data_IF_012456548405
#
_entry.id   IF_012456548405
#
_cell.length_a   1.000
_cell.length_b   1.000
_cell.length_c   1.000
_cell.angle_alpha   90.00
_cell.angle_beta   90.00
_cell.angle_gamma   90.00
#
_symmetry.space_group_name_H-M   'P 1'
#
loop_
_entity.id
_entity.type
_entity.pdbx_description
1 polymer ?
#
# COMPACT_ATOMS: atom_id res chain seq x y z
N UNK A 1 30.22 -3.56 -9.94
CA UNK A 1 28.96 -3.74 -9.71
C UNK A 1 28.50 -2.15 -8.91
N UNK A 2 27.51 -1.99 -10.11
CA UNK A 2 27.20 -0.53 -10.10
C UNK A 2 26.22 -0.33 -8.90
N UNK A 3 26.22 0.17 -7.44
CA UNK A 3 25.17 0.41 -7.03
C UNK A 3 24.39 2.07 -7.63
N UNK A 4 23.58 1.33 -8.07
CA UNK A 4 22.47 2.30 -8.60
C UNK A 4 21.93 3.43 -7.32
N UNK A 5 22.66 4.41 -7.18
CA UNK A 5 22.46 5.81 -6.34
C UNK A 5 20.85 6.51 -6.86
N UNK A 6 19.85 5.78 -5.78
CA UNK A 6 18.95 6.19 -5.80
C UNK A 6 18.92 7.94 -6.00
N UNK A 7 18.53 8.13 -7.40
CA UNK A 7 17.61 9.40 -7.66
C UNK A 7 16.71 10.16 -6.79
N UNK A 8 17.33 11.62 -6.27
CA UNK A 8 16.44 12.03 -5.68
C UNK A 8 15.13 12.20 -5.71
N UNK A 9 14.21 11.56 -4.96
CA UNK A 9 12.66 11.79 -4.55
C UNK A 9 12.52 12.84 -5.28
N UNK A 10 11.52 13.88 -7.00
CA UNK A 10 10.61 15.15 -6.84
C UNK A 10 9.65 14.99 -5.86
N UNK A 11 9.99 15.92 -4.97
CA UNK A 11 8.67 16.19 -3.86
C UNK A 11 7.69 17.21 -5.07
N UNK A 12 6.57 17.47 -4.15
CA UNK A 12 5.94 17.92 -5.40
C UNK A 12 5.43 19.40 -3.95
N UNK A 13 5.59 20.22 -3.80
CA UNK A 13 4.42 20.80 -2.14
C UNK A 13 3.05 20.98 -2.46
N UNK A 14 2.32 20.79 -1.85
CA UNK A 14 1.18 20.45 -1.87
C UNK A 14 0.70 21.28 -0.50
N UNK A 15 -0.64 21.73 -0.85
CA UNK A 15 -0.88 23.16 0.11
C UNK A 15 -2.21 22.31 1.15
N UNK A 16 -2.06 22.03 2.30
CA UNK A 16 -3.17 21.74 2.51
C UNK A 16 -3.55 22.18 4.06
N UNK A 17 -4.94 22.01 4.64
CA UNK A 17 -5.51 22.55 5.95
C UNK A 17 -5.74 21.56 6.78
N UNK A 18 -4.64 21.45 8.07
CA UNK A 18 -4.82 20.56 9.11
C UNK A 18 -5.49 21.64 10.59
N UNK A 19 -5.99 20.54 11.28
CA UNK A 19 -6.41 21.52 12.71
C UNK A 19 -5.52 22.29 13.54
N UNK A 20 -5.39 23.55 13.93
CA UNK A 20 -4.08 24.26 14.30
C UNK A 20 -4.14 23.71 15.76
N UNK A 21 -4.91 23.11 16.62
CA UNK A 21 -4.71 22.24 18.12
C UNK A 21 -3.62 21.15 17.24
N UNK A 22 -3.88 20.16 16.82
CA UNK A 22 -3.23 19.34 15.82
C UNK A 22 -2.24 19.45 15.76
N UNK A 23 -1.43 20.76 14.80
CA UNK A 23 -0.04 20.96 14.41
C UNK A 23 0.43 21.81 15.65
N UNK A 24 -0.10 22.53 16.20
CA UNK A 24 0.48 22.87 17.42
C UNK A 24 1.34 22.03 18.49
N UNK A 25 0.48 20.76 19.07
CA UNK A 25 0.85 19.99 19.52
C UNK A 25 2.12 18.82 18.77
N UNK A 26 1.94 18.73 18.01
CA UNK A 26 2.51 17.85 16.62
C UNK A 26 4.06 18.50 16.70
N UNK A 27 3.80 20.32 16.63
CA UNK A 27 5.49 20.90 16.51
C UNK A 27 6.15 20.44 17.94
N UNK A 28 5.03 20.75 19.46
CA UNK A 28 5.36 20.26 20.67
C UNK A 28 6.31 19.50 20.73
N UNK A 29 5.70 18.11 19.84
CA UNK A 29 6.25 16.96 20.41
C UNK A 29 7.80 16.75 19.48
N UNK A 30 8.44 17.98 18.36
CA UNK A 30 8.94 17.77 17.61
C UNK A 30 9.30 16.76 16.43
N UNK A 31 7.63 16.05 16.00
CA UNK A 31 6.76 15.66 14.85
C UNK A 31 6.63 16.26 13.32
N UNK A 32 7.90 15.72 12.35
CA UNK A 32 7.98 16.18 11.22
C UNK A 32 6.63 16.03 10.45
N UNK A 33 5.44 17.19 10.45
CA UNK A 33 5.02 17.28 9.74
C UNK A 33 4.66 16.78 8.07
N UNK A 34 5.72 16.89 7.42
CA UNK A 34 5.63 16.42 5.84
C UNK A 34 5.68 15.43 6.26
N UNK A 35 7.08 14.68 6.88
CA UNK A 35 7.43 12.88 6.82
C UNK A 35 5.80 12.20 7.00
N UNK A 36 5.13 12.60 8.36
CA UNK A 36 4.14 11.96 8.91
C UNK A 36 2.95 12.07 8.18
N UNK A 37 3.02 13.30 7.62
CA UNK A 37 2.01 12.93 6.18
C UNK A 37 2.24 12.45 4.86
N UNK A 38 3.69 12.20 4.58
CA UNK A 38 3.56 11.71 3.66
C UNK A 38 3.44 9.96 3.54
N UNK A 39 3.90 9.74 5.13
CA UNK A 39 3.55 8.27 5.49
C UNK A 39 2.23 7.60 5.24
N UNK A 40 1.65 8.62 5.78
CA UNK A 40 -0.35 9.06 6.25
C UNK A 40 -0.81 8.76 4.92
N UNK A 41 -0.45 9.54 3.95
CA UNK A 41 -1.10 9.29 2.33
C UNK A 41 -0.35 8.22 2.02
N UNK A 42 0.75 7.80 1.76
CA UNK A 42 1.64 6.62 1.12
C UNK A 42 0.28 5.26 1.58
N UNK A 43 0.27 5.24 3.05
CA UNK A 43 0.07 4.13 3.69
C UNK A 43 -1.88 3.87 3.06
N UNK A 44 -2.84 5.21 2.78
CA UNK A 44 -3.70 5.50 2.42
C UNK A 44 -3.90 5.12 1.16
N UNK A 45 -2.83 5.46 0.34
CA UNK A 45 -3.00 4.61 -1.51
C UNK A 45 -2.54 3.45 -1.66
N UNK A 46 -1.80 2.81 -0.79
CA UNK A 46 -1.77 1.73 -0.62
C UNK A 46 -2.93 1.10 -0.38
N UNK A 47 -3.50 1.15 0.55
CA UNK A 47 -4.82 0.29 0.87
C UNK A 47 -5.91 0.61 -0.07
N UNK A 48 -5.92 1.65 -0.67
CA UNK A 48 -6.90 1.86 -1.92
C UNK A 48 -6.63 1.08 -3.08
N UNK A 49 -5.43 1.37 -3.62
CA UNK A 49 -4.52 0.27 -4.82
C UNK A 49 -4.90 -0.61 -4.38
N UNK A 50 -4.37 -1.74 -2.88
CA UNK A 50 -5.11 -2.72 -3.16
C UNK A 50 -6.54 -3.35 -3.12
N UNK A 51 -7.53 -2.63 -2.85
CA UNK A 51 -9.05 -2.28 -2.45
C UNK A 51 -9.29 -2.07 -4.30
N UNK A 52 -8.98 -1.57 -5.10
CA UNK A 52 -9.32 -1.61 -6.49
C UNK A 52 -8.38 -2.79 -7.35
N UNK A 53 -7.17 -3.74 -6.61
CA UNK A 53 -7.31 -4.38 -7.66
C UNK A 53 -7.85 -5.52 -7.00
N UNK A 54 -8.26 -5.98 -5.80
CA UNK A 54 -9.20 -7.29 -5.31
C UNK A 54 -10.44 -7.01 -6.22
N UNK A 55 -11.25 -5.44 -6.63
CA UNK A 55 -12.59 -5.13 -7.36
C UNK A 55 -12.08 -5.79 -8.81
N UNK A 56 -10.91 -4.79 -9.26
CA UNK A 56 -10.71 -5.54 -10.62
C UNK A 56 -10.28 -6.66 -10.91
N UNK A 57 -9.97 -7.79 -10.12
CA UNK A 57 -9.63 -9.09 -9.82
C UNK A 57 -10.36 -10.18 -9.51
N UNK A 58 -11.77 -9.35 -8.99
CA UNK A 58 -12.59 -10.35 -9.00
C UNK A 58 -12.89 -12.00 -9.64
N UNK A 59 -13.53 -11.09 -10.62
CA UNK A 59 -13.37 -12.43 -11.60
C UNK A 59 -12.97 -13.55 -11.58
N UNK A 60 -11.12 -12.83 -11.63
CA UNK A 60 -10.46 -13.83 -12.04
C UNK A 60 -10.11 -14.69 -10.88
N UNK A 61 -10.37 -14.14 -9.74
CA UNK A 61 -9.65 -14.83 -8.63
C UNK A 61 -11.26 -15.80 -8.13
N UNK A 62 -12.80 -15.46 -8.34
CA UNK A 62 -13.70 -16.31 -8.14
C UNK A 62 -13.55 -17.87 -8.95
N UNK A 63 -13.47 -17.20 -10.84
CA UNK A 63 -12.53 -18.43 -11.61
C UNK A 63 -11.78 -19.13 -11.33
N UNK A 64 -10.86 -18.36 -10.57
CA UNK A 64 -10.00 -19.60 -9.93
C UNK A 64 -10.55 -20.51 -8.70
N UNK A 65 -11.55 -20.08 -7.83
CA UNK A 65 -12.11 -20.00 -6.99
C UNK A 65 -13.08 -21.62 -7.68
N UNK A 66 -13.59 -21.56 -8.09
CA UNK A 66 -14.75 -22.71 -9.47
C UNK A 66 -13.52 -23.67 -9.68
N UNK A 67 -13.00 -23.02 -10.54
CA UNK A 67 -11.74 -24.33 -10.64
C UNK A 67 -11.03 -25.15 -9.64
N UNK A 68 -10.62 -24.51 -8.75
CA UNK A 68 -9.83 -25.51 -7.22
C UNK A 68 -11.26 -26.01 -6.59
N UNK A 69 -12.15 -25.88 -6.69
CA UNK A 69 -13.48 -26.68 -6.00
C UNK A 69 -13.99 -27.90 -7.27
N UNK A 70 -13.73 -27.54 -8.40
CA UNK A 70 -14.00 -28.97 -9.37
C UNK A 70 -13.08 -30.20 -9.52
N UNK A 71 -11.17 -29.13 -9.36
CA UNK A 71 -10.21 -29.75 -9.39
C UNK A 71 -9.70 -30.34 -8.32
N UNK A 72 -9.99 -29.70 -7.55
CA UNK A 72 -9.04 -29.72 -6.03
C UNK A 72 -7.67 -28.70 -6.31
N UNK A 73 -6.64 -29.49 -5.07
CA UNK A 73 -5.40 -28.45 -4.89
C UNK A 73 -4.57 -28.65 -6.15
N UNK A 74 -3.81 -27.56 -6.75
CA UNK A 74 -3.16 -28.43 -7.95
C UNK A 74 -1.77 -29.03 -7.23
N UNK A 75 -1.14 -30.21 -7.61
CA UNK A 75 0.21 -30.60 -7.04
C UNK A 75 0.10 -31.02 -5.46
N UNK A 76 -1.39 -31.17 -4.92
CA UNK A 76 -1.48 -32.21 -3.52
C UNK A 76 -0.95 -32.85 -3.63
N UNK A 77 -0.70 -33.97 -4.49
CA UNK A 77 0.48 -35.42 -4.31
C UNK A 77 2.07 -35.04 -4.07
N UNK A 78 2.21 -33.90 -4.21
CA UNK A 78 4.15 -33.13 -3.94
C UNK A 78 4.25 -32.13 -3.35
N UNK A 79 2.57 -31.89 -1.87
CA UNK A 79 2.98 -31.11 -0.64
C UNK A 79 3.54 -32.25 0.14
N UNK A 80 5.18 -31.74 0.81
CA UNK A 80 5.89 -32.02 1.45
C UNK A 80 5.21 -30.89 2.87
N UNK A 81 4.78 -31.79 4.05
CA UNK A 81 4.29 -31.00 5.08
C UNK A 81 5.58 -30.16 6.11
#
# INVERSE_FOLDING_TARGET
MATKALSPVKRRPVNLSLDEAVVAEARSYGISLSRTSEEAIAAAVKTERERRWKEENRAAIEGWNVWLEENGLPYADLRLF
#
